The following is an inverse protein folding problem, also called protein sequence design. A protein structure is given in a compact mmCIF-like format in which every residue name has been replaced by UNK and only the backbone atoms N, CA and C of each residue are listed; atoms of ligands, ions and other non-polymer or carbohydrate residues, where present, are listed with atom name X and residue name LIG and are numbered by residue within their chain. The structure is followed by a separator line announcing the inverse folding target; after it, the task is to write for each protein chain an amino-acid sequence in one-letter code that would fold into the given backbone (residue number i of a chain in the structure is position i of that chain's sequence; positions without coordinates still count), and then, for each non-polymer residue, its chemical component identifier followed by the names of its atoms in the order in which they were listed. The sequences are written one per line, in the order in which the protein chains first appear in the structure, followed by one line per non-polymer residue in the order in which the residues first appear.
data_IF_784755558507
#
_entry.id   IF_784755558507
#
_cell.length_a   1.000
_cell.length_b   1.000
_cell.length_c   1.000
_cell.angle_alpha   90.00
_cell.angle_beta   90.00
_cell.angle_gamma   90.00
#
_symmetry.space_group_name_H-M   'P 1'
#
loop_
_entity.id
_entity.type
_entity.pdbx_description
1 polymer ?
#
# COMPACT_ATOMS: atom_id res chain seq x y z
N UNK A 1 78.55 -10.24 11.64
CA UNK A 1 78.89 -10.97 12.76
C UNK A 1 80.06 -10.22 13.71
N UNK A 2 80.36 -10.01 14.75
CA UNK A 2 79.69 -11.07 15.94
C UNK A 2 78.82 -10.65 16.72
N UNK A 3 78.05 -11.06 17.21
CA UNK A 3 78.35 -12.62 18.21
C UNK A 3 77.65 -11.98 19.61
N UNK A 4 76.85 -11.75 20.50
CA UNK A 4 77.07 -11.70 22.31
C UNK A 4 77.70 -12.82 22.78
N UNK A 5 77.37 -13.29 23.96
CA UNK A 5 76.75 -12.64 24.85
C UNK A 5 77.09 -12.68 26.56
N UNK A 6 76.76 -12.81 27.58
CA UNK A 6 75.55 -12.59 28.53
C UNK A 6 76.16 -12.12 29.56
N UNK A 7 74.29 -12.42 30.90
CA UNK A 7 74.36 -12.84 32.23
C UNK A 7 74.21 -11.72 33.35
N UNK A 8 72.99 -11.32 34.08
CA UNK A 8 72.37 -11.91 35.38
C UNK A 8 71.48 -11.30 35.63
N UNK A 9 70.52 -12.08 36.54
CA UNK A 9 69.54 -12.24 37.06
C UNK A 9 69.90 -11.76 38.49
N UNK A 10 68.96 -11.75 39.63
CA UNK A 10 67.65 -12.17 39.84
C UNK A 10 66.31 -11.05 41.05
N UNK A 11 65.39 -10.94 41.02
CA UNK A 11 64.68 -11.46 42.43
C UNK A 11 63.30 -11.75 42.15
N UNK A 12 63.06 -12.67 42.34
CA UNK A 12 61.44 -13.11 42.31
C UNK A 12 60.93 -13.15 44.21
N UNK A 13 59.56 -12.93 45.28
CA UNK A 13 59.29 -14.13 45.37
C UNK A 13 56.79 -13.97 45.08
N UNK A 14 56.13 -14.89 44.62
CA UNK A 14 56.05 -16.00 44.97
C UNK A 14 54.43 -16.24 44.73
N UNK A 15 54.23 -17.22 43.91
CA UNK A 15 53.98 -18.27 44.08
C UNK A 15 52.06 -18.53 44.64
N UNK A 16 51.35 -19.19 43.57
CA UNK A 16 50.06 -19.58 44.12
C UNK A 16 49.31 -19.86 42.48
N UNK A 17 49.77 -21.45 42.08
CA UNK A 17 49.12 -22.38 42.34
C UNK A 17 47.79 -22.38 41.33
N UNK A 18 47.84 -22.72 40.36
CA UNK A 18 46.84 -23.98 39.13
C UNK A 18 46.12 -24.95 40.06
N UNK A 19 45.16 -25.11 40.46
CA UNK A 19 44.53 -26.36 40.30
C UNK A 19 42.51 -26.42 40.22
N UNK A 20 42.21 -26.96 38.92
CA UNK A 20 40.70 -27.09 38.45
C UNK A 20 39.97 -27.35 38.99
N UNK A 21 38.84 -27.49 38.06
CA UNK A 21 37.10 -27.68 38.69
C UNK A 21 36.48 -26.86 38.62
N UNK A 22 35.19 -26.60 38.45
CA UNK A 22 34.10 -27.54 38.21
C UNK A 22 33.75 -26.43 36.82
N UNK A 23 33.27 -27.23 35.85
CA UNK A 23 32.67 -26.45 35.08
C UNK A 23 30.95 -26.32 35.30
N UNK A 24 30.35 -25.98 35.62
CA UNK A 24 29.17 -25.29 35.97
C UNK A 24 28.69 -24.43 35.24
N UNK A 25 27.27 -25.45 34.24
CA UNK A 25 26.49 -24.61 33.46
C UNK A 25 25.49 -23.72 33.68
N UNK A 26 24.96 -22.76 32.70
CA UNK A 26 24.72 -21.33 33.14
C UNK A 26 23.52 -22.35 33.27
N UNK A 27 22.86 -21.50 34.23
CA UNK A 27 21.66 -21.70 35.53
C UNK A 27 21.10 -20.67 34.76
N UNK A 28 19.82 -21.49 34.09
CA UNK A 28 18.38 -20.67 33.60
C UNK A 28 18.20 -19.51 34.51
N UNK A 29 18.30 -18.49 33.96
CA UNK A 29 17.08 -17.48 34.19
C UNK A 29 16.08 -17.26 33.06
N UNK A 30 15.12 -17.85 33.30
CA UNK A 30 14.35 -17.84 32.58
C UNK A 30 13.35 -16.43 31.96
N UNK A 31 14.02 -15.99 30.77
CA UNK A 31 13.35 -14.79 30.62
C UNK A 31 11.98 -15.41 30.20
N UNK A 32 10.64 -15.36 30.88
CA UNK A 32 9.32 -15.54 30.39
C UNK A 32 9.21 -14.75 28.79
N UNK A 33 9.90 -15.10 27.97
CA UNK A 33 8.97 -14.85 26.90
C UNK A 33 8.06 -15.43 26.61
N UNK A 34 6.87 -14.42 26.93
CA UNK A 34 5.85 -14.94 26.66
C UNK A 34 5.15 -14.70 25.19
N UNK A 35 4.78 -15.59 24.17
CA UNK A 35 4.62 -15.59 23.00
C UNK A 35 3.57 -14.63 22.94
N UNK A 36 3.75 -13.21 22.24
CA UNK A 36 2.82 -12.55 21.45
C UNK A 36 1.55 -13.40 21.13
N UNK A 37 0.77 -14.19 20.99
CA UNK A 37 0.14 -15.12 20.30
C UNK A 37 -1.61 -13.92 20.48
N UNK A 38 -1.31 -13.06 21.19
CA UNK A 38 -2.22 -11.72 20.98
C UNK A 38 -2.15 -10.94 19.92
N UNK A 39 -1.67 -11.58 18.44
CA UNK A 39 -1.04 -10.57 17.24
C UNK A 39 -2.38 -11.22 16.27
N UNK A 40 -2.20 -12.56 16.46
CA UNK A 40 -3.13 -13.41 15.37
C UNK A 40 -4.44 -13.28 15.77
N UNK A 41 -5.07 -13.38 16.18
CA UNK A 41 -6.48 -13.31 16.74
C UNK A 41 -6.85 -11.61 16.59
N UNK A 42 -6.23 -10.84 17.19
CA UNK A 42 -6.35 -9.29 16.68
C UNK A 42 -6.46 -9.23 15.68
N UNK A 43 -5.71 -9.50 14.76
CA UNK A 43 -5.60 -8.78 13.28
C UNK A 43 -7.00 -9.87 12.58
N UNK A 44 -7.19 -11.23 13.00
CA UNK A 44 -8.35 -11.60 12.37
C UNK A 44 -9.95 -11.16 12.98
N UNK A 45 -9.83 -10.65 14.00
CA UNK A 45 -11.00 -9.90 14.20
C UNK A 45 -11.20 -8.58 14.03
N UNK A 46 -9.78 -8.00 13.52
CA UNK A 46 -10.26 -6.71 12.74
C UNK A 46 -10.28 -7.04 11.40
N UNK A 47 -10.14 -7.92 10.57
CA UNK A 47 -10.31 -8.14 9.45
C UNK A 47 -11.80 -8.96 9.37
N UNK A 48 -12.35 -9.69 10.22
CA UNK A 48 -13.67 -10.18 10.17
C UNK A 48 -14.39 -8.74 10.89
N UNK A 49 -13.80 -8.03 11.16
CA UNK A 49 -15.07 -6.70 11.49
C UNK A 49 -14.82 -5.88 10.05
N UNK A 50 -14.10 -5.42 9.43
CA UNK A 50 -14.21 -5.46 7.81
C UNK A 50 -15.30 -5.96 7.00
N UNK A 51 -14.94 -7.38 6.91
CA UNK A 51 -15.71 -7.96 6.37
C UNK A 51 -17.23 -7.89 6.30
N UNK A 52 -17.51 -7.77 7.96
CA UNK A 52 -18.55 -7.52 8.35
C UNK A 52 -19.09 -6.06 8.69
N UNK A 53 -18.61 -5.11 8.53
CA UNK A 53 -18.69 -3.68 8.04
C UNK A 53 -19.31 -3.44 6.60
N UNK A 54 -17.91 -4.88 5.71
CA UNK A 54 -18.50 -4.31 4.47
C UNK A 54 -19.84 -4.84 3.96
N UNK A 55 -20.15 -6.25 4.00
CA UNK A 55 -21.24 -6.93 4.13
C UNK A 55 -22.66 -6.18 4.68
N UNK A 56 -22.43 -5.41 5.73
CA UNK A 56 -23.54 -4.73 6.40
C UNK A 56 -24.07 -2.78 5.33
N UNK A 57 -22.79 -2.95 4.76
CA UNK A 57 -22.95 -1.65 3.84
C UNK A 57 -23.57 -1.95 2.30
N UNK A 58 -23.67 -3.56 1.73
CA UNK A 58 -23.90 -4.15 0.54
C UNK A 58 -24.91 -4.45 1.07
N UNK A 59 -25.49 -4.62 2.26
CA UNK A 59 -27.15 -4.91 2.57
C UNK A 59 -27.66 -4.14 3.06
N UNK A 60 -26.71 -2.98 3.37
CA UNK A 60 -27.24 -1.64 3.78
C UNK A 60 -28.13 -1.03 2.38
N UNK A 61 -27.62 -1.09 1.48
CA UNK A 61 -27.11 -0.74 -0.20
C UNK A 61 -29.10 -1.33 -0.83
N UNK A 62 -28.61 -2.83 -0.81
CA UNK A 62 -29.92 -3.74 -0.71
C UNK A 62 -31.45 -3.31 -0.48
N UNK A 63 -31.14 -3.16 0.95
CA UNK A 63 -32.38 -2.67 1.68
C UNK A 63 -32.80 -0.87 1.04
N UNK A 64 -31.84 -0.11 1.19
CA UNK A 64 -31.97 1.82 0.39
C UNK A 64 -32.54 1.31 -0.74
N UNK A 65 -32.38 0.28 -1.81
CA UNK A 65 -32.76 -0.19 -2.95
C UNK A 65 -33.66 -0.16 -2.92
N UNK A 66 -34.39 -1.41 -1.93
CA UNK A 66 -35.75 -1.73 -1.97
C UNK A 66 -36.64 -1.20 -1.55
N UNK A 67 -36.06 -0.45 -0.65
CA UNK A 67 -37.44 0.58 -0.02
C UNK A 67 -37.29 1.99 -1.38
N UNK A 68 -36.13 2.29 -1.80
CA UNK A 68 -36.15 3.06 -3.07
C UNK A 68 -37.20 2.34 -4.14
N UNK A 69 -37.60 1.25 -4.54
CA UNK A 69 -38.29 0.62 -5.42
C UNK A 69 -39.87 0.63 -5.16
N UNK A 70 -39.98 0.61 -3.25
CA UNK A 70 -41.46 0.69 -3.13
C UNK A 70 -42.07 2.44 -3.53
N UNK A 71 -41.41 3.06 -3.19
CA UNK A 71 -41.22 4.51 -3.36
C UNK A 71 -41.50 4.89 -4.64
N UNK A 72 -41.78 4.19 -5.95
CA UNK A 72 -41.83 4.03 -6.95
C UNK A 72 -40.27 5.12 -7.93
N UNK A 73 -39.42 5.01 -7.32
CA UNK A 73 -38.35 4.97 -7.98
C UNK A 73 -37.54 4.25 -8.92
N UNK A 74 -38.55 3.91 -9.97
CA UNK A 74 -38.65 2.33 -10.66
C UNK A 74 -37.26 1.91 -11.18
N UNK A 75 -36.51 0.63 -10.08
CA UNK A 75 -35.38 0.19 -10.38
C UNK A 75 -35.80 -1.09 -10.20
N UNK A 76 -36.35 -1.31 -11.53
CA UNK A 76 -36.78 -3.11 -11.90
C UNK A 76 -35.77 -3.81 -11.31
N UNK A 77 -35.61 -4.98 -10.17
CA UNK A 77 -34.58 -5.75 -9.97
C UNK A 77 -35.51 -6.73 -9.96
N UNK A 78 -36.54 -6.99 -11.43
CA UNK A 78 -37.36 -8.28 -11.18
C UNK A 78 -37.03 -9.39 -12.73
N UNK A 79 -36.32 -10.05 -12.37
CA UNK A 79 -35.89 -11.14 -13.74
C UNK A 79 -34.95 -11.27 -14.25
N UNK A 80 -34.34 -12.70 -14.80
CA UNK A 80 -33.41 -12.85 -15.53
C UNK A 80 -33.42 -11.96 -16.49
N UNK A 81 -33.60 -10.75 -16.63
CA UNK A 81 -33.58 -9.75 -18.09
C UNK A 81 -32.31 -9.14 -17.79
N UNK A 82 -31.41 -9.00 -18.21
CA UNK A 82 -30.25 -8.00 -18.36
C UNK A 82 -30.45 -6.45 -18.94
N UNK A 83 -31.42 -6.38 -18.17
CA UNK A 83 -31.21 -5.25 -18.26
C UNK A 83 -30.72 -4.23 -17.22
N UNK A 84 -29.01 -3.49 -17.83
CA UNK A 84 -28.67 -3.18 -16.83
C UNK A 84 -29.26 -1.76 -16.39
N UNK A 85 -28.84 -2.13 -15.12
CA UNK A 85 -29.59 -0.62 -14.02
C UNK A 85 -29.46 0.52 -14.84
N UNK A 86 -29.67 1.57 -14.95
CA UNK A 86 -29.33 3.06 -15.09
C UNK A 86 -27.91 3.19 -14.75
N UNK A 87 -28.33 3.10 -13.00
CA UNK A 87 -27.47 3.28 -12.10
C UNK A 87 -25.60 2.61 -12.12
N UNK A 88 -26.14 1.77 -13.24
CA UNK A 88 -24.37 0.86 -13.44
C UNK A 88 -23.63 2.22 -14.55
N UNK A 89 -24.42 2.95 -14.67
CA UNK A 89 -23.82 4.43 -15.59
C UNK A 89 -22.72 5.41 -14.66
N UNK A 90 -23.32 5.26 -13.68
CA UNK A 90 -22.58 5.64 -12.70
C UNK A 90 -21.73 5.47 -11.98
N UNK A 91 -21.16 3.84 -12.33
CA UNK A 91 -19.90 3.06 -11.88
C UNK A 91 -18.95 3.12 -13.26
N UNK A 92 -19.74 2.84 -14.08
CA UNK A 92 -18.68 3.31 -15.31
C UNK A 92 -18.32 5.03 -15.36
N UNK A 93 -19.06 5.58 -15.07
CA UNK A 93 -18.67 7.28 -15.22
C UNK A 93 -17.33 7.22 -13.66
N UNK A 94 -17.51 6.84 -12.63
CA UNK A 94 -16.90 7.02 -11.50
C UNK A 94 -15.80 6.17 -11.69
N UNK A 95 -15.58 5.26 -11.91
CA UNK A 95 -14.52 3.81 -11.68
C UNK A 95 -14.20 3.80 -13.30
N UNK A 96 -14.53 4.20 -14.16
CA UNK A 96 -13.67 3.87 -15.48
C UNK A 96 -13.32 5.39 -16.00
N UNK A 97 -14.01 6.09 -16.10
CA UNK A 97 -13.64 7.10 -16.83
C UNK A 97 -13.67 8.35 -15.88
N UNK A 98 -13.64 8.85 -14.68
CA UNK A 98 -12.78 9.46 -13.77
C UNK A 98 -11.32 9.06 -13.04
N UNK A 99 -11.13 7.24 -12.91
CA UNK A 99 -10.25 6.79 -12.79
C UNK A 99 -9.27 6.86 -14.00
N UNK A 100 -9.61 7.04 -14.90
CA UNK A 100 -8.63 7.10 -16.18
C UNK A 100 -8.39 8.67 -15.80
N UNK A 101 -9.14 9.50 -16.10
CA UNK A 101 -8.63 10.50 -15.89
C UNK A 101 -7.24 10.60 -15.08
N UNK A 102 -7.58 10.49 -13.75
CA UNK A 102 -6.81 10.59 -12.70
C UNK A 102 -5.53 9.69 -13.19
N UNK A 103 -5.54 8.85 -13.43
CA UNK A 103 -4.31 7.98 -13.67
C UNK A 103 -3.31 8.57 -14.52
N UNK A 104 -4.24 9.22 -16.00
CA UNK A 104 -3.57 9.96 -17.04
C UNK A 104 -3.28 11.36 -16.57
N UNK A 105 -3.67 11.82 -15.62
CA UNK A 105 -3.29 13.11 -14.92
C UNK A 105 -1.75 12.90 -13.97
N UNK A 106 -1.78 11.26 -13.33
CA UNK A 106 -0.66 11.56 -12.56
C UNK A 106 0.73 10.92 -13.50
N UNK A 107 0.13 10.36 -14.89
CA UNK A 107 1.31 10.20 -16.14
C UNK A 107 1.76 11.37 -16.57
N UNK A 108 1.12 12.28 -16.91
CA UNK A 108 1.80 13.71 -16.90
C UNK A 108 2.22 13.74 -16.28
N UNK A 109 1.96 14.08 -14.72
CA UNK A 109 2.98 14.26 -13.45
C UNK A 109 3.67 13.60 -13.54
N UNK A 110 4.14 12.46 -13.67
CA UNK A 110 5.38 11.86 -13.93
C UNK A 110 6.25 12.32 -14.88
N UNK A 111 6.10 13.60 -16.01
CA UNK A 111 6.68 13.52 -17.32
C UNK A 111 7.19 14.73 -17.29
N UNK A 112 6.67 15.80 -16.10
CA UNK A 112 6.53 17.16 -15.90
C UNK A 112 7.55 17.50 -14.83
N UNK A 113 7.40 16.09 -13.79
CA UNK A 113 8.77 16.02 -12.59
C UNK A 113 9.85 15.28 -13.47
N UNK A 114 10.16 15.07 -14.25
CA UNK A 114 11.56 14.39 -14.64
C UNK A 114 12.42 15.74 -15.48
N UNK A 115 11.18 16.50 -15.89
CA UNK A 115 12.05 17.77 -16.46
C UNK A 115 11.83 19.15 -15.07
N UNK A 116 11.33 18.99 -13.98
CA UNK A 116 11.82 19.67 -13.16
C UNK A 116 13.20 19.64 -11.84
N UNK A 117 13.01 17.65 -11.94
CA UNK A 117 13.74 17.00 -11.06
C UNK A 117 15.31 17.65 -12.15
N UNK A 118 15.29 17.80 -13.72
CA UNK A 118 16.79 17.55 -14.26
C UNK A 118 16.98 19.32 -14.39
N UNK A 119 15.97 20.32 -14.02
CA UNK A 119 16.43 21.06 -14.41
C UNK A 119 16.99 22.08 -12.66
N UNK A 120 16.54 20.81 -11.68
CA UNK A 120 17.07 21.25 -9.73
C UNK A 120 18.35 20.50 -10.21
N UNK A 121 18.91 19.79 -10.80
CA UNK A 121 20.03 18.53 -10.99
C UNK A 121 20.88 19.99 -11.25
N UNK A 122 20.80 20.42 -12.73
CA UNK A 122 21.50 21.46 -13.66
C UNK A 122 21.65 23.10 -12.69
N UNK A 123 21.29 23.14 -11.59
CA UNK A 123 21.09 24.52 -10.61
C UNK A 123 22.15 24.06 -9.64
N UNK A 124 22.28 22.78 -8.93
CA UNK A 124 23.16 22.03 -7.81
C UNK A 124 24.42 21.86 -8.52
N UNK A 125 24.68 21.96 -9.86
CA UNK A 125 25.51 21.65 -10.55
C UNK A 125 26.25 20.75 -11.42
N UNK A 126 25.45 19.92 -11.15
CA UNK A 126 25.13 18.06 -11.79
C UNK A 126 25.62 18.14 -13.32
N UNK A 127 26.33 17.90 -13.48
CA UNK A 127 27.16 17.82 -15.32
C UNK A 127 26.30 16.32 -16.19
N UNK A 128 25.92 15.91 -15.32
CA UNK A 128 24.95 14.33 -15.75
C UNK A 128 23.34 14.42 -15.79
N UNK A 129 23.33 15.58 -15.05
CA UNK A 129 21.57 16.12 -14.65
C UNK A 129 20.34 15.86 -15.91
N UNK A 130 20.86 15.26 -16.95
CA UNK A 130 19.66 15.34 -18.21
C UNK A 130 19.84 13.78 -18.51
N UNK A 131 21.10 12.81 -18.36
CA UNK A 131 21.41 11.62 -18.39
C UNK A 131 20.58 10.65 -17.33
N UNK A 132 20.38 11.37 -15.94
CA UNK A 132 20.16 10.88 -14.61
C UNK A 132 18.60 11.18 -14.86
N UNK A 133 18.04 11.75 -15.36
CA UNK A 133 16.68 12.27 -14.56
C UNK A 133 15.63 12.00 -16.24
N UNK A 134 16.38 11.99 -17.45
CA UNK A 134 15.73 11.98 -18.74
C UNK A 134 15.18 10.65 -19.32
N UNK A 135 14.61 10.27 -20.47
CA UNK A 135 14.61 9.15 -21.05
C UNK A 135 15.70 8.24 -21.59
N UNK A 136 15.54 6.83 -21.37
CA UNK A 136 14.81 5.91 -20.49
C UNK A 136 14.99 5.91 -19.66
N UNK A 137 15.96 6.11 -18.47
CA UNK A 137 15.93 5.69 -17.37
C UNK A 137 14.52 5.91 -16.77
N UNK A 138 14.10 4.55 -15.86
CA UNK A 138 12.94 4.56 -15.31
C UNK A 138 13.01 5.39 -13.68
N UNK A 139 14.69 5.03 -13.20
CA UNK A 139 14.93 5.64 -11.89
C UNK A 139 15.65 6.27 -11.73
N UNK A 140 16.34 7.25 -11.28
CA UNK A 140 17.50 8.18 -11.14
C UNK A 140 18.39 7.36 -10.12
N UNK A 141 19.39 7.21 -11.09
CA UNK A 141 21.00 6.15 -9.85
C UNK A 141 21.33 6.90 -9.25
N UNK A 142 22.03 6.56 -7.56
CA UNK A 142 22.55 6.99 -7.22
C UNK A 142 22.12 7.18 -5.26
N UNK A 143 22.42 7.59 -4.39
CA UNK A 143 22.24 7.83 -2.88
C UNK A 143 21.86 9.20 -2.58
N UNK A 144 22.05 10.06 -4.02
CA UNK A 144 21.14 11.56 -3.49
C UNK A 144 20.21 11.83 -3.15
N UNK A 145 20.21 12.71 -2.18
CA UNK A 145 18.59 13.33 -2.01
C UNK A 145 17.55 13.79 -2.91
N UNK A 146 17.90 14.33 -4.20
CA UNK A 146 17.59 14.16 -5.59
C UNK A 146 16.74 13.48 -6.21
N UNK A 147 17.60 12.64 -6.02
CA UNK A 147 17.68 11.13 -6.59
C UNK A 147 16.12 10.39 -6.16
N UNK A 148 16.42 10.09 -4.43
CA UNK A 148 15.64 9.62 -3.61
C UNK A 148 14.27 10.06 -4.12
N UNK A 149 14.40 11.41 -3.97
CA UNK A 149 13.14 12.37 -3.83
C UNK A 149 12.06 11.99 -5.53
N UNK A 150 13.30 11.73 -6.65
CA UNK A 150 12.79 11.67 -7.78
C UNK A 150 12.24 9.83 -7.60
N UNK A 151 12.73 9.18 -7.44
CA UNK A 151 12.80 7.77 -7.36
C UNK A 151 11.34 7.70 -6.53
N UNK A 152 10.80 8.47 -5.44
CA UNK A 152 9.53 8.25 -4.40
C UNK A 152 8.77 8.27 -6.09
N UNK A 153 8.58 9.85 -6.16
CA UNK A 153 7.67 10.24 -7.10
C UNK A 153 7.70 9.51 -8.21
N UNK A 154 7.77 8.52 -8.64
CA UNK A 154 7.96 7.40 -9.86
C UNK A 154 7.35 6.45 -9.37
N UNK A 155 7.70 6.07 -8.18
CA UNK A 155 7.14 4.93 -7.28
C UNK A 155 5.83 5.02 -7.20
N UNK A 156 5.63 6.01 -6.38
CA UNK A 156 3.83 6.31 -6.25
C UNK A 156 3.36 5.93 -7.33
N UNK A 157 3.78 6.78 -8.80
CA UNK A 157 2.99 6.32 -9.59
C UNK A 157 2.76 4.53 -10.63
N UNK A 158 3.87 4.03 -10.39
CA UNK A 158 4.00 2.58 -10.81
C UNK A 158 3.14 1.82 -9.84
N UNK A 159 3.03 2.23 -8.47
CA UNK A 159 2.01 1.38 -7.68
C UNK A 159 0.77 1.47 -7.76
N UNK A 160 0.48 3.00 -8.78
CA UNK A 160 -1.09 3.12 -9.49
C UNK A 160 -1.45 2.30 -10.20
N UNK A 161 -0.01 2.40 -11.29
CA UNK A 161 -0.55 0.97 -12.16
C UNK A 161 -0.53 -0.38 -11.95
N UNK A 162 0.13 -0.50 -10.79
CA UNK A 162 0.31 -2.11 -10.63
C UNK A 162 -1.00 -2.35 -10.10
N UNK A 163 -2.11 -1.28 -9.32
CA UNK A 163 -3.49 -1.82 -8.51
C UNK A 163 -4.21 -0.97 -9.60
N UNK A 164 -4.57 -0.37 -10.31
CA UNK A 164 -5.19 -0.24 -10.84
C UNK A 164 -6.22 -1.17 -12.23
N UNK A 165 -5.59 -1.80 -12.31
CA UNK A 165 -5.71 -2.88 -13.72
C UNK A 165 -7.11 -3.51 -12.84
N UNK A 166 -6.77 -4.36 -11.50
CA UNK A 166 -7.30 -4.35 -10.31
C UNK A 166 -8.58 -3.82 -9.76
N UNK A 167 -8.15 -2.60 -9.59
CA UNK A 167 -9.53 -1.92 -9.30
C UNK A 167 -11.16 -1.97 -10.29
N UNK A 168 -10.70 -1.59 -11.62
CA UNK A 168 -11.07 -1.52 -12.71
C UNK A 168 -12.18 -2.95 -12.88
N UNK A 169 -11.36 -3.90 -12.79
CA UNK A 169 -11.66 -4.84 -13.16
C UNK A 169 -12.52 -5.68 -11.91
N UNK A 170 -12.24 -5.42 -10.74
CA UNK A 170 -13.26 -5.75 -9.84
C UNK A 170 -14.63 -4.75 -9.52
N UNK A 171 -14.47 -3.21 -9.52
CA UNK A 171 -15.35 -2.68 -10.22
C UNK A 171 -15.90 -2.48 -11.01
N UNK A 172 -16.17 -3.41 -11.90
CA UNK A 172 -17.04 -3.85 -13.12
C UNK A 172 -17.82 -4.38 -13.09
N UNK A 173 -17.19 -5.80 -11.87
CA UNK A 173 -17.92 -7.02 -11.43
C UNK A 173 -18.92 -6.68 -10.26
N UNK A 174 -18.03 -6.01 -9.25
CA UNK A 174 -19.01 -5.83 -8.19
C UNK A 174 -20.04 -4.65 -8.67
N UNK A 175 -19.77 -3.73 -9.36
CA UNK A 175 -21.05 -3.06 -9.99
C UNK A 175 -22.56 -3.27 -10.48
N UNK A 176 -22.50 -4.70 -10.70
CA UNK A 176 -23.15 -5.19 -11.32
C UNK A 176 -24.16 -5.65 -9.58
N UNK A 177 -23.93 -5.78 -8.87
CA UNK A 177 -24.92 -6.19 -7.76
C UNK A 177 -25.07 -4.81 -6.86
N UNK A 178 -24.11 -3.97 -7.08
CA UNK A 178 -23.82 -3.40 -5.72
C UNK A 178 -23.32 -1.85 -6.68
N UNK A 179 -24.18 -1.20 -7.52
CA UNK A 179 -23.91 0.16 -8.21
C UNK A 179 -23.58 1.41 -7.47
N UNK A 180 -24.50 1.40 -6.22
CA UNK A 180 -23.93 2.73 -5.49
C UNK A 180 -22.55 2.63 -4.87
N UNK A 181 -22.58 1.57 -4.10
CA UNK A 181 -21.47 1.53 -3.45
C UNK A 181 -20.43 1.57 -4.07
N UNK A 182 -20.14 0.82 -5.25
CA UNK A 182 -19.09 0.40 -5.95
C UNK A 182 -18.88 2.33 -6.71
N UNK A 183 -19.63 2.75 -7.22
CA UNK A 183 -19.91 4.11 -7.34
C UNK A 183 -18.98 4.93 -6.73
N UNK A 184 -19.53 5.27 -5.96
CA UNK A 184 -18.82 6.37 -4.04
C UNK A 184 -17.25 5.97 -3.66
N UNK A 185 -17.06 4.49 -3.80
CA UNK A 185 -15.79 3.57 -3.90
C UNK A 185 -14.86 4.41 -4.89
N UNK A 186 -15.44 4.33 -6.04
CA UNK A 186 -14.43 4.85 -7.13
C UNK A 186 -13.96 6.35 -7.02
N UNK A 187 -15.00 7.66 -6.38
CA UNK A 187 -14.95 8.24 -6.02
C UNK A 187 -14.01 8.61 -5.26
N UNK A 188 -14.11 8.23 -3.78
CA UNK A 188 -13.36 7.74 -3.02
C UNK A 188 -11.52 7.56 -3.36
N UNK A 189 -11.41 6.34 -4.01
CA UNK A 189 -10.54 5.86 -4.45
C UNK A 189 -9.27 7.59 -5.71
N UNK A 190 -10.74 7.58 -5.99
CA UNK A 190 -9.80 8.86 -6.67
C UNK A 190 -8.91 9.87 -6.22
N UNK A 191 -9.78 10.65 -4.96
CA UNK A 191 -9.37 11.35 -4.18
C UNK A 191 -8.35 10.76 -3.73
N UNK A 192 -8.27 9.89 -3.23
CA UNK A 192 -7.41 8.57 -2.22
C UNK A 192 -6.07 8.96 -2.79
N UNK A 193 -6.16 8.40 -4.21
CA UNK A 193 -4.60 8.17 -5.11
C UNK A 193 -4.23 9.41 -5.26
N UNK A 194 -4.72 10.55 -5.74
CA UNK A 194 -4.01 12.32 -6.25
C UNK A 194 -3.53 12.05 -4.45
N UNK A 195 -4.55 12.17 -3.02
CA UNK A 195 -3.48 12.38 -1.90
C UNK A 195 -2.07 11.48 -1.83
N UNK A 196 -2.37 9.74 -2.28
CA UNK A 196 -1.61 9.19 -2.07
C UNK A 196 0.26 9.33 -2.82
N UNK A 197 -0.18 9.37 -4.30
CA UNK A 197 0.96 10.33 -4.99
C UNK A 197 1.68 11.13 -4.52
N UNK A 198 0.81 12.35 -4.16
CA UNK A 198 1.27 13.77 -3.25
C UNK A 198 2.41 13.33 -2.16
N UNK A 199 1.71 12.22 -1.20
CA UNK A 199 2.35 11.93 -0.16
C UNK A 199 4.16 10.88 -0.31
N UNK A 200 3.64 10.60 -1.37
CA UNK A 200 4.91 9.65 -1.82
C UNK A 200 6.14 10.89 -2.44
N UNK A 201 5.63 12.19 -3.18
CA UNK A 201 6.53 13.11 -3.29
C UNK A 201 7.46 13.89 -2.53
N UNK A 202 7.16 13.48 -1.03
CA UNK A 202 7.93 14.09 0.19
C UNK A 202 9.00 13.42 0.99
N UNK A 203 9.22 12.81 -0.43
CA UNK A 203 11.17 12.27 -0.25
C UNK A 203 11.00 11.01 0.59
N UNK A 204 10.17 10.05 1.58
CA UNK A 204 9.88 9.20 2.13
C UNK A 204 8.99 8.00 1.63
N UNK A 205 9.28 7.07 1.95
CA UNK A 205 8.10 5.79 1.54
C UNK A 205 6.95 5.77 2.54
N UNK A 206 7.32 6.22 4.04
CA UNK A 206 6.08 5.88 4.88
C UNK A 206 5.78 6.98 5.17
N UNK A 207 5.67 8.23 4.13
CA UNK A 207 4.92 9.88 4.43
C UNK A 207 3.82 9.81 3.71
N UNK A 208 3.73 8.57 2.20
CA UNK A 208 2.49 8.18 1.56
C UNK A 208 1.45 8.17 2.59
N UNK A 209 1.24 7.69 3.59
CA UNK A 209 -0.09 7.73 4.85
C UNK A 209 0.29 8.83 5.52
N UNK A 210 0.80 9.57 5.96
CA UNK A 210 1.04 10.39 6.95
C UNK A 210 1.33 11.71 6.62
N UNK A 211 2.10 12.21 5.40
CA UNK A 211 1.27 13.06 4.35
C UNK A 211 0.54 13.15 3.58
N UNK A 212 -0.43 12.06 3.37
CA UNK A 212 -2.01 12.02 3.13
C UNK A 212 -2.72 12.68 4.02
N UNK A 213 -2.58 12.91 4.98
CA UNK A 213 -3.56 13.22 6.40
C UNK A 213 -4.37 11.84 6.43
N UNK A 214 -3.79 10.09 6.61
CA UNK A 214 -4.68 9.35 6.86
C UNK A 214 -5.25 8.51 5.31
N UNK A 215 -5.77 9.54 4.29
CA UNK A 215 -6.54 9.78 3.31
C UNK A 215 -5.75 8.43 2.55
N UNK A 216 -4.72 8.11 2.40
CA UNK A 216 -4.06 7.53 1.68
C UNK A 216 -4.17 6.01 1.89
N UNK A 217 -4.57 5.71 3.07
CA UNK A 217 -5.49 4.58 3.54
C UNK A 217 -6.51 3.88 2.78
N UNK A 218 -7.30 4.81 2.32
CA UNK A 218 -8.61 4.64 1.67
C UNK A 218 -8.30 3.80 0.30
N UNK A 219 -7.37 4.26 -0.44
CA UNK A 219 -6.94 3.17 -1.66
C UNK A 219 -7.38 1.76 -1.26
N UNK A 220 -6.72 1.26 -0.05
CA UNK A 220 -6.73 -0.28 0.26
C UNK A 220 -7.88 -0.44 0.55
N UNK A 221 -8.63 0.41 1.76
CA UNK A 221 -10.11 0.17 1.90
C UNK A 221 -11.21 0.11 0.79
N UNK A 222 -11.25 1.40 -0.09
CA UNK A 222 -12.25 0.77 -1.54
C UNK A 222 -11.71 -0.34 -2.02
N UNK A 223 -10.50 -1.02 -2.15
CA UNK A 223 -9.97 -1.94 -2.95
C UNK A 223 -10.81 -3.01 -2.39
N UNK A 224 -10.42 -3.41 -0.81
CA UNK A 224 -11.23 -4.75 -0.36
C UNK A 224 -12.60 -4.57 -0.57
N UNK A 225 -13.38 -3.36 -0.08
CA UNK A 225 -14.80 -3.37 -0.39
C UNK A 225 -15.29 -3.23 -1.98
N UNK A 226 -14.72 -3.20 -2.92
CA UNK A 226 -14.89 -3.73 -4.21
C UNK A 226 -14.51 -5.06 -4.25
N UNK A 227 -14.01 -5.42 -4.01
CA UNK A 227 -13.55 -6.77 -4.08
C UNK A 227 -14.59 -7.72 -3.19
N UNK A 228 -15.14 -7.16 -2.17
CA UNK A 228 -16.23 -8.14 -1.21
C UNK A 228 -17.64 -7.96 -2.18
N UNK A 229 -18.01 -6.35 -2.84
CA UNK A 229 -19.11 -6.59 -3.60
C UNK A 229 -19.11 -7.71 -4.99
N UNK A 230 -17.81 -7.68 -5.45
CA UNK A 230 -17.55 -8.73 -6.83
C UNK A 230 -17.93 -9.85 -6.45
N UNK A 231 -17.43 -10.53 -4.76
CA UNK A 231 -17.27 -11.74 -4.30
C UNK A 231 -19.25 -11.76 -4.01
N UNK A 232 -19.68 -10.64 -3.73
CA UNK A 232 -20.97 -10.66 -3.22
C UNK A 232 -21.44 -11.39 -4.28
N UNK A 233 -21.59 -10.15 -5.56
CA UNK A 233 -22.44 -10.49 -6.86
C UNK A 233 -21.78 -11.77 -7.31
N UNK A 234 -21.09 -12.11 -7.31
CA UNK A 234 -20.42 -13.45 -8.06
C UNK A 234 -21.57 -15.00 -7.35
N UNK A 235 -21.75 -14.37 -6.12
CA UNK A 235 -22.04 -15.76 -5.14
C UNK A 235 -23.83 -15.31 -5.04
N UNK A 236 -24.14 -14.58 -5.50
CA UNK A 236 -25.66 -14.43 -6.12
C UNK A 236 -25.93 -14.56 -7.67
N UNK A 237 -24.83 -14.92 -8.56
CA UNK A 237 -24.47 -15.33 -9.69
C UNK A 237 -24.54 -16.73 -9.81
N UNK A 238 -24.08 -17.18 -8.58
CA UNK A 238 -23.87 -18.84 -8.28
C UNK A 238 -25.40 -19.38 -7.88
N UNK A 239 -25.90 -18.31 -7.82
CA UNK A 239 -27.67 -19.02 -6.53
C UNK A 239 -27.10 -18.85 -5.34
N UNK A 240 -26.38 -19.19 -4.65
CA UNK A 240 -25.89 -19.29 -3.54
C UNK A 240 -26.35 -18.44 -2.25
N UNK A 241 -26.81 -16.87 -2.94
CA UNK A 241 -27.52 -15.68 -1.53
C UNK A 241 -28.23 -14.57 -2.72
#
# INVERSE_FOLDING_TARGET
RPRAPPQTAPTAPRRGSRSLRHIESPSTRARSHAPKHNGTMAKFLRAAGVVGFTGGLCYGEKFLLGLAAEQGFGIATDGVDFKLPRLYGLVILSNVVLSTIVMLMLGFQSGWKRKEFAEKAKKDGDEHAEERFSYPKLYAEGFGKLSNDFNCVIRGHQNALETYPSFVGLSLVGGLGHPVLVALCGIVWSIARTKYASGYGTGTAINRYKASGGWGKHVWTTLLIILAASVSTSLTMLGIV
#
